data_IF_015048306164
#
_entry.id   IF_015048306164
#
_cell.length_a   1.000
_cell.length_b   1.000
_cell.length_c   1.000
_cell.angle_alpha   90.00
_cell.angle_beta   90.00
_cell.angle_gamma   90.00
#
_symmetry.space_group_name_H-M   'P 1'
#
loop_
_entity.id
_entity.type
_entity.pdbx_description
1 polymer ?
#
# COMPACT_ATOMS: atom_id res chain seq x y z
N UNK A 1 26.62 -18.15 24.92
CA UNK A 1 25.22 -17.86 24.54
C UNK A 1 25.19 -16.57 25.20
N UNK A 2 25.56 -16.51 26.78
CA UNK A 2 25.53 -15.17 27.55
C UNK A 2 26.49 -14.14 27.08
N UNK A 3 27.38 -14.20 26.90
CA UNK A 3 28.94 -13.50 26.52
C UNK A 3 28.27 -13.04 24.92
N UNK A 4 27.34 -13.99 24.04
CA UNK A 4 27.11 -14.04 22.50
C UNK A 4 25.75 -12.70 22.79
N UNK A 5 25.13 -12.70 23.24
CA UNK A 5 24.37 -11.65 23.09
C UNK A 5 23.97 -10.78 23.62
N UNK A 6 25.11 -10.35 25.17
CA UNK A 6 25.93 -9.38 25.36
C UNK A 6 26.59 -8.39 24.77
N UNK A 7 27.40 -9.20 23.63
CA UNK A 7 28.72 -8.82 22.58
C UNK A 7 27.81 -8.44 21.30
N UNK A 8 26.39 -8.94 20.74
CA UNK A 8 25.66 -8.45 19.95
C UNK A 8 24.41 -7.42 20.00
N UNK A 9 24.61 -7.39 21.82
CA UNK A 9 23.63 -6.06 21.82
C UNK A 9 24.47 -4.70 21.92
N UNK A 10 25.60 -4.86 22.79
CA UNK A 10 26.81 -3.29 21.94
C UNK A 10 27.26 -3.26 20.67
N UNK A 11 27.13 -4.40 19.97
CA UNK A 11 27.43 -3.89 18.34
C UNK A 11 25.92 -3.28 18.07
N UNK A 12 24.89 -3.89 18.26
CA UNK A 12 23.57 -2.94 18.05
C UNK A 12 23.75 -1.59 18.39
N UNK A 13 24.07 -1.51 19.68
CA UNK A 13 24.39 0.01 20.33
C UNK A 13 25.29 0.62 19.49
N UNK A 14 26.27 0.57 19.45
CA UNK A 14 27.31 1.07 18.30
C UNK A 14 26.46 0.98 17.26
N UNK A 15 25.96 0.39 16.29
CA UNK A 15 25.28 0.64 15.26
C UNK A 15 24.12 2.07 15.29
N UNK A 16 23.48 1.66 16.35
CA UNK A 16 22.35 2.68 16.90
C UNK A 16 22.86 4.02 16.34
N UNK A 17 24.13 4.36 17.75
CA UNK A 17 24.91 5.31 17.80
C UNK A 17 25.54 5.53 16.18
N UNK A 18 26.02 4.97 15.42
CA UNK A 18 26.16 5.59 13.96
C UNK A 18 25.38 5.82 13.53
N UNK A 19 24.24 5.22 13.19
CA UNK A 19 22.79 5.29 12.21
C UNK A 19 22.93 6.87 12.61
N UNK A 20 22.44 6.93 13.83
CA UNK A 20 21.99 8.73 14.51
C UNK A 20 22.73 9.82 14.01
N UNK A 21 24.31 9.50 14.06
CA UNK A 21 25.25 10.16 13.40
C UNK A 21 25.16 10.37 11.73
N UNK A 22 24.47 9.72 11.08
CA UNK A 22 23.73 9.91 9.86
C UNK A 22 22.44 10.49 8.98
N UNK A 23 21.76 10.87 10.05
CA UNK A 23 20.84 11.64 9.91
C UNK A 23 21.72 13.44 10.03
N UNK A 24 20.76 13.92 8.23
CA UNK A 24 21.51 14.84 7.98
C UNK A 24 21.24 15.99 8.90
N UNK A 25 21.77 17.09 9.51
CA UNK A 25 21.70 18.14 10.45
C UNK A 25 20.15 18.99 9.68
N UNK A 26 19.60 19.77 10.16
CA UNK A 26 18.32 20.76 9.67
C UNK A 26 18.75 21.62 8.19
N UNK A 27 19.75 22.40 8.15
CA UNK A 27 20.68 23.18 6.95
C UNK A 27 20.78 22.45 5.96
N UNK A 28 21.22 20.98 6.06
CA UNK A 28 20.90 20.23 4.93
C UNK A 28 19.81 19.57 4.03
N UNK A 29 18.88 19.27 5.13
CA UNK A 29 17.24 18.76 4.92
C UNK A 29 16.81 19.77 4.21
N UNK A 30 15.49 19.33 2.80
CA UNK A 30 14.83 19.77 2.28
C UNK A 30 13.42 19.59 3.44
N UNK A 31 12.54 20.65 3.15
CA UNK A 31 11.46 20.74 4.31
C UNK A 31 10.78 19.39 4.16
N UNK A 32 10.22 18.65 3.47
CA UNK A 32 9.63 17.26 3.30
C UNK A 32 10.36 16.40 4.46
N UNK A 33 11.50 16.23 4.59
CA UNK A 33 12.52 15.33 5.40
C UNK A 33 12.36 15.32 6.62
N UNK A 34 11.70 16.94 7.34
CA UNK A 34 12.32 17.22 8.66
C UNK A 34 11.30 16.52 9.70
N UNK A 35 10.36 15.95 9.43
CA UNK A 35 9.43 15.16 9.86
C UNK A 35 10.09 13.80 9.97
N UNK A 36 10.42 13.27 9.37
CA UNK A 36 10.72 11.81 8.93
C UNK A 36 12.26 12.17 9.65
N UNK A 37 13.39 13.08 9.63
CA UNK A 37 14.35 13.01 10.36
C UNK A 37 13.95 13.14 11.84
N UNK A 38 13.14 13.73 12.14
CA UNK A 38 13.00 14.06 13.86
C UNK A 38 12.34 12.41 14.59
N UNK A 39 11.72 11.95 13.73
CA UNK A 39 11.22 10.62 14.27
C UNK A 39 11.68 9.97 13.92
N UNK A 40 12.85 9.60 13.05
CA UNK A 40 14.24 8.59 13.10
C UNK A 40 14.82 8.89 14.25
N UNK A 41 15.56 10.20 14.79
CA UNK A 41 16.14 10.36 16.28
C UNK A 41 15.56 9.54 17.15
N UNK A 42 14.56 10.30 17.27
CA UNK A 42 13.59 10.03 18.22
C UNK A 42 13.14 8.00 18.86
N UNK A 43 13.24 7.74 17.30
CA UNK A 43 13.37 6.19 17.41
C UNK A 43 14.92 5.01 17.90
N UNK A 44 15.58 6.00 17.37
CA UNK A 44 16.98 6.17 17.41
C UNK A 44 16.83 5.91 18.72
N UNK A 45 17.01 7.03 19.57
CA UNK A 45 17.12 6.93 20.70
C UNK A 45 16.17 6.12 21.73
N UNK A 46 15.06 5.49 21.55
CA UNK A 46 14.20 4.81 21.92
C UNK A 46 15.05 3.21 21.59
N UNK A 47 15.11 2.86 20.84
CA UNK A 47 16.08 1.60 20.57
C UNK A 47 17.06 1.59 21.31
N UNK A 48 18.23 2.69 21.37
CA UNK A 48 19.42 2.68 22.35
C UNK A 48 19.36 2.48 24.08
N UNK A 49 18.42 2.78 24.43
CA UNK A 49 17.58 3.32 25.88
C UNK A 49 17.57 1.55 25.89
N UNK A 50 16.48 0.58 24.97
CA UNK A 50 15.95 -0.23 25.24
C UNK A 50 17.41 -1.30 25.18
N UNK A 51 17.98 -1.59 24.35
CA UNK A 51 19.46 -1.81 23.97
C UNK A 51 20.18 -2.07 25.82
N UNK A 52 20.59 -0.99 26.06
CA UNK A 52 21.07 -0.72 27.09
C UNK A 52 19.81 -1.21 28.52
N UNK A 53 18.77 -1.16 28.44
CA UNK A 53 18.24 -2.00 29.67
C UNK A 53 18.23 -2.95 29.50
N UNK A 54 18.60 -3.61 28.01
CA UNK A 54 18.64 -5.34 27.84
C UNK A 54 19.90 -5.41 28.44
N UNK A 55 21.03 -4.82 28.04
CA UNK A 55 22.31 -4.70 28.68
C UNK A 55 22.39 -5.21 30.07
N UNK A 56 21.38 -4.47 31.24
CA UNK A 56 21.43 -3.75 32.17
C UNK A 56 20.40 -5.19 32.94
N UNK A 57 19.69 -5.56 32.16
CA UNK A 57 18.72 -6.88 32.76
C UNK A 57 19.56 -7.95 33.48
N UNK A 58 19.56 -8.01 34.71
CA UNK A 58 19.45 -9.10 35.70
C UNK A 58 19.79 -10.61 35.30
N UNK A 59 20.66 -11.33 35.87
CA UNK A 59 20.37 -13.39 35.38
C UNK A 59 18.97 -13.51 35.35
N UNK A 60 18.18 -13.19 36.05
CA UNK A 60 16.19 -13.72 36.11
C UNK A 60 15.58 -13.49 35.11
N UNK A 61 16.45 -12.87 34.19
CA UNK A 61 15.50 -12.78 32.70
C UNK A 61 15.72 -13.75 32.07
N UNK A 62 14.38 -14.54 32.18
CA UNK A 62 14.79 -16.05 31.16
C UNK A 62 15.58 -15.34 29.69
N UNK A 63 16.43 -16.15 29.61
CA UNK A 63 17.52 -16.05 28.13
C UNK A 63 16.95 -16.33 26.84
N UNK A 64 15.65 -16.54 27.08
CA UNK A 64 14.81 -16.79 25.42
C UNK A 64 14.11 -15.35 25.29
N UNK A 65 14.01 -14.93 26.70
CA UNK A 65 13.03 -13.48 26.44
C UNK A 65 14.05 -12.37 26.11
N UNK A 66 15.26 -12.32 26.46
CA UNK A 66 16.34 -11.54 26.32
C UNK A 66 16.50 -11.71 24.76
N UNK A 67 16.85 -12.72 24.19
CA UNK A 67 16.64 -13.19 22.58
C UNK A 67 15.85 -12.83 22.13
N UNK A 68 14.54 -12.84 22.47
CA UNK A 68 13.47 -12.52 21.94
C UNK A 68 13.58 -10.97 21.80
N UNK A 69 13.77 -10.41 22.71
CA UNK A 69 13.31 -8.72 22.68
C UNK A 69 14.29 -8.14 22.13
N UNK A 70 15.63 -9.09 21.90
CA UNK A 70 17.15 -8.53 21.08
C UNK A 70 16.51 -8.45 19.96
N UNK A 71 15.92 -9.19 19.06
CA UNK A 71 15.42 -10.01 17.50
C UNK A 71 14.21 -8.25 17.33
N UNK A 72 13.60 -8.72 18.18
CA UNK A 72 12.96 -7.28 18.27
C UNK A 72 12.87 -6.16 17.62
N UNK A 73 13.99 -5.87 18.25
CA UNK A 73 15.01 -4.62 18.51
C UNK A 73 15.68 -4.27 17.23
N UNK A 74 16.18 -5.32 16.56
CA UNK A 74 17.13 -5.74 15.68
C UNK A 74 16.44 -5.36 14.28
N UNK A 75 15.27 -5.72 14.11
CA UNK A 75 13.87 -5.82 13.63
C UNK A 75 13.69 -4.37 13.35
N UNK A 76 13.67 -3.57 14.24
CA UNK A 76 13.58 -2.35 14.05
C UNK A 76 14.40 -1.72 13.49
N UNK A 77 15.62 -1.44 14.10
CA UNK A 77 16.60 -1.16 14.01
C UNK A 77 17.24 -1.13 12.29
N UNK A 78 17.01 -2.71 11.64
CA UNK A 78 17.02 -3.00 10.73
C UNK A 78 15.71 -2.00 9.43
N UNK A 79 14.79 -1.66 9.74
CA UNK A 79 13.88 -0.47 8.99
C UNK A 79 14.33 0.47 9.20
N UNK A 80 14.80 0.96 9.99
CA UNK A 80 15.12 2.31 10.28
C UNK A 80 17.03 2.53 9.36
N UNK A 81 17.50 1.50 9.32
CA UNK A 81 19.19 1.65 8.45
C UNK A 81 18.29 1.82 6.99
N UNK A 82 17.76 0.31 7.02
CA UNK A 82 17.63 -0.32 5.25
C UNK A 82 16.57 1.03 4.71
N UNK A 83 15.93 1.66 5.68
CA UNK A 83 14.78 2.01 4.81
C UNK A 83 14.96 4.20 5.12
N UNK A 84 14.72 4.22 6.44
CA UNK A 84 14.39 5.38 6.49
C UNK A 84 15.96 6.24 6.80
N UNK A 85 17.14 6.00 7.00
CA UNK A 85 17.86 6.44 7.06
C UNK A 85 18.30 6.49 5.51
N UNK A 86 18.53 5.14 4.94
CA UNK A 86 18.58 5.48 3.14
C UNK A 86 17.90 6.81 2.57
N UNK A 87 16.34 6.85 3.02
CA UNK A 87 15.78 7.80 2.74
C UNK A 87 16.09 9.14 2.75
N UNK A 88 16.64 9.07 3.95
CA UNK A 88 16.98 10.75 4.68
C UNK A 88 18.70 10.89 3.85
N UNK A 89 18.92 10.23 3.60
CA UNK A 89 20.29 10.68 2.75
C UNK A 89 19.72 10.73 1.08
N UNK A 90 18.86 10.65 0.39
CA UNK A 90 18.59 10.61 -0.92
C UNK A 90 17.71 12.14 -1.10
N UNK A 91 17.36 13.35 0.70
CA UNK A 91 16.76 14.05 0.32
C UNK A 91 16.52 15.04 -0.61
N UNK A 92 17.58 15.08 -1.43
CA UNK A 92 18.16 16.00 -2.32
C UNK A 92 17.53 15.62 -3.71
N UNK A 93 17.91 14.24 -3.77
CA UNK A 93 17.49 13.65 -5.24
C UNK A 93 16.20 13.55 -5.20
N UNK A 94 15.60 13.33 -3.77
CA UNK A 94 13.57 13.05 -4.19
C UNK A 94 12.76 14.25 -4.17
N UNK A 95 13.48 15.52 -4.31
CA UNK A 95 12.80 16.67 -3.95
C UNK A 95 11.49 16.48 -5.47
N UNK A 96 11.70 16.34 -6.69
CA UNK A 96 11.12 16.20 -7.36
C UNK A 96 9.92 15.26 -6.95
N UNK A 97 9.77 14.00 -7.05
CA UNK A 97 8.71 13.21 -6.41
C UNK A 97 8.06 13.87 -5.34
N UNK A 98 8.42 14.17 -4.24
CA UNK A 98 7.57 14.85 -3.18
C UNK A 98 6.69 16.01 -3.73
N UNK A 99 7.52 16.33 -4.34
CA UNK A 99 6.68 17.80 -5.39
C UNK A 99 5.28 17.23 -5.84
N UNK A 100 5.70 16.19 -6.38
CA UNK A 100 4.35 15.12 -7.60
C UNK A 100 3.55 14.82 -5.94
N UNK A 101 3.80 14.02 -5.44
CA UNK A 101 3.19 13.29 -4.22
C UNK A 101 2.07 14.46 -2.96
N UNK A 102 2.91 15.97 -2.85
CA UNK A 102 2.29 16.78 -2.81
C UNK A 102 1.35 17.11 -3.65
N UNK A 103 1.46 17.53 -4.99
CA UNK A 103 0.30 18.28 -5.85
C UNK A 103 -0.71 16.72 -5.38
N UNK A 104 -0.71 15.22 -5.58
CA UNK A 104 -1.60 14.73 -5.78
C UNK A 104 -2.34 14.30 -4.55
N UNK A 105 -1.82 14.74 -3.41
CA UNK A 105 -2.56 14.95 -2.08
C UNK A 105 -2.98 16.57 -2.19
N UNK A 106 -2.74 17.43 -3.02
CA UNK A 106 -3.82 18.66 -2.52
C UNK A 106 -5.13 18.39 -3.75
N UNK A 107 -4.91 17.97 -5.03
CA UNK A 107 -5.80 17.32 -5.79
C UNK A 107 -7.13 16.22 -5.37
N UNK A 108 -6.74 15.48 -4.33
CA UNK A 108 -7.61 14.86 -4.06
C UNK A 108 -8.12 15.06 -2.64
N UNK A 109 -7.53 15.87 -2.21
CA UNK A 109 -8.02 16.83 -0.72
C UNK A 109 -7.50 15.73 0.74
N UNK A 110 -6.26 15.18 0.26
CA UNK A 110 -5.99 14.30 1.29
C UNK A 110 -5.75 15.00 2.75
N UNK A 111 -6.44 13.88 3.47
CA UNK A 111 -6.80 14.59 4.64
C UNK A 111 -5.97 14.73 5.98
N UNK A 112 -4.27 14.50 6.21
CA UNK A 112 -3.86 14.15 7.02
C UNK A 112 -2.24 14.80 6.58
N UNK A 113 -1.37 14.73 7.19
CA UNK A 113 -0.03 14.73 6.42
C UNK A 113 0.77 14.49 5.68
N UNK A 114 0.84 14.47 4.16
CA UNK A 114 1.35 14.21 2.85
C UNK A 114 2.49 13.34 3.60
N UNK A 115 2.86 12.06 3.16
CA UNK A 115 3.95 11.30 3.12
C UNK A 115 5.24 11.94 2.88
N UNK A 116 6.26 11.36 3.22
CA UNK A 116 7.90 11.53 2.66
C UNK A 116 7.72 11.02 1.41
N UNK A 117 7.98 11.08 0.34
CA UNK A 117 8.46 10.08 -0.42
C UNK A 117 10.21 9.71 -1.09
N UNK A 118 10.23 8.57 -1.60
CA UNK A 118 11.43 8.74 -1.71
C UNK A 118 11.63 7.24 -2.67
N UNK A 119 12.43 7.29 -4.05
CA UNK A 119 12.62 6.71 -4.78
C UNK A 119 14.00 5.85 -4.51
N UNK A 120 13.34 4.63 -3.40
CA UNK A 120 14.52 3.68 -2.85
C UNK A 120 14.16 2.19 -2.65
N UNK A 121 12.83 2.22 -3.49
CA UNK A 121 12.17 0.81 -3.14
C UNK A 121 12.83 -0.45 -4.21
N UNK A 122 13.57 -1.15 -3.12
CA UNK A 122 14.02 -2.35 -4.01
C UNK A 122 12.75 -3.70 -4.24
N UNK A 123 11.53 -2.94 -3.80
CA UNK A 123 10.46 -4.27 -4.26
C UNK A 123 9.37 -2.64 -4.91
N UNK A 124 8.01 -3.26 -5.25
CA UNK A 124 7.29 -2.45 -5.75
C UNK A 124 6.91 -1.30 -4.82
N UNK A 125 6.15 -0.23 -5.21
CA UNK A 125 5.74 0.59 -4.82
C UNK A 125 5.16 0.28 -3.18
N UNK A 126 5.80 0.96 -1.88
CA UNK A 126 5.33 0.68 -0.70
C UNK A 126 5.39 1.83 0.45
N UNK A 127 4.18 1.72 1.28
CA UNK A 127 4.38 3.07 2.11
C UNK A 127 4.84 2.51 3.81
N UNK A 128 5.65 2.67 4.52
CA UNK A 128 5.93 2.23 5.73
C UNK A 128 5.05 3.76 6.53
N UNK A 129 3.86 3.07 7.28
CA UNK A 129 2.83 3.86 7.84
C UNK A 129 3.08 4.77 9.09
N UNK A 130 4.30 3.92 9.76
CA UNK A 130 4.82 4.30 10.94
C UNK A 130 5.45 5.31 10.89
N UNK A 131 6.18 5.60 9.82
CA UNK A 131 7.09 6.74 9.33
C UNK A 131 6.47 7.72 8.04
N UNK A 132 5.42 7.73 8.07
CA UNK A 132 4.87 8.37 6.75
C UNK A 132 5.45 8.43 5.80
N UNK A 133 6.25 7.42 4.88
CA UNK A 133 7.29 7.06 4.10
C UNK A 133 6.56 6.50 3.02
N UNK A 134 6.32 7.05 2.04
CA UNK A 134 6.16 6.40 0.33
C UNK A 134 7.37 5.82 -0.10
N UNK A 135 7.48 4.77 -0.23
CA UNK A 135 8.85 4.27 -1.17
C UNK A 135 8.56 3.72 -2.48
N UNK A 136 8.79 4.38 -3.57
CA UNK A 136 8.67 4.55 -4.86
C UNK A 136 10.36 3.28 -5.32
N UNK A 137 9.96 2.78 -6.73
CA UNK A 137 11.42 1.89 -7.37
C UNK A 137 11.67 3.09 -7.90
N UNK A 138 12.93 3.15 -8.18
CA UNK A 138 14.18 4.21 -8.37
C UNK A 138 13.66 4.97 -9.59
N UNK A 139 13.62 4.70 -11.10
CA UNK A 139 13.29 5.29 -11.97
C UNK A 139 11.75 5.48 -12.53
N UNK A 140 10.77 5.16 -10.98
CA UNK A 140 9.40 5.08 -11.27
C UNK A 140 9.04 6.48 -11.27
N UNK A 141 9.58 7.39 -11.15
CA UNK A 141 9.05 8.55 -10.82
C UNK A 141 9.14 9.44 -12.13
N UNK A 142 10.22 8.77 -13.69
CA UNK A 142 9.97 9.07 -14.74
C UNK A 142 9.58 8.62 -15.71
N UNK A 143 8.37 7.61 -14.98
CA UNK A 143 7.35 6.90 -16.07
C UNK A 143 5.97 7.48 -15.53
N UNK A 144 4.66 7.66 -16.58
CA UNK A 144 3.57 7.84 -16.34
C UNK A 144 3.19 6.54 -15.52
N UNK A 145 2.99 5.34 -16.31
CA UNK A 145 1.94 4.67 -16.82
C UNK A 145 1.75 3.63 -15.22
N UNK A 146 2.70 3.42 -14.08
CA UNK A 146 2.72 2.99 -12.73
C UNK A 146 2.74 3.72 -11.89
N UNK A 147 2.52 5.45 -12.41
CA UNK A 147 2.17 6.30 -10.86
C UNK A 147 0.57 6.40 -10.29
N UNK A 148 -0.25 5.50 -11.25
CA UNK A 148 -1.28 5.43 -10.17
C UNK A 148 -1.45 4.65 -8.79
N UNK A 149 -0.52 4.08 -8.79
CA UNK A 149 -0.05 3.15 -7.67
C UNK A 149 -0.08 3.59 -6.53
N UNK A 150 0.65 4.93 -6.95
CA UNK A 150 0.89 6.26 -5.49
C UNK A 150 -0.54 6.47 -4.82
N UNK A 151 -1.63 6.50 -5.32
CA UNK A 151 -2.94 6.38 -4.49
C UNK A 151 -3.43 4.98 -4.53
N UNK A 152 -3.02 3.94 -4.54
CA UNK A 152 -3.18 2.83 -3.47
C UNK A 152 -2.29 3.01 -2.28
N UNK A 153 -1.29 3.39 -2.33
CA UNK A 153 -0.57 3.23 -1.00
C UNK A 153 -0.78 4.85 -0.51
N UNK A 154 -1.26 6.10 -0.74
CA UNK A 154 -1.79 6.88 -0.01
C UNK A 154 -3.05 6.23 1.04
N UNK A 155 -3.82 5.52 0.70
CA UNK A 155 -5.06 4.78 1.57
C UNK A 155 -4.45 4.53 2.62
N UNK A 156 -3.22 3.22 2.82
CA UNK A 156 -2.69 3.14 4.05
C UNK A 156 -3.10 3.67 5.32
N UNK A 157 -2.01 4.70 5.31
CA UNK A 157 -1.93 5.84 6.25
C UNK A 157 -3.47 6.23 6.29
N UNK A 158 -4.75 6.17 5.62
CA UNK A 158 -5.72 6.53 6.00
C UNK A 158 -6.89 5.73 7.76
N UNK A 159 -5.88 4.53 6.76
CA UNK A 159 -6.31 2.79 7.68
C UNK A 159 -5.52 2.55 9.00
N UNK A 160 -4.60 3.46 9.09
CA UNK A 160 -3.51 3.29 9.93
C UNK A 160 -2.81 3.84 11.03
N UNK A 161 -3.66 5.78 10.49
CA UNK A 161 -3.29 6.51 11.38
C UNK A 161 -4.37 6.32 12.38
N UNK A 162 -4.28 6.89 14.00
CA UNK A 162 -4.91 7.17 14.93
C UNK A 162 -5.81 8.46 15.51
N UNK A 163 -5.34 9.15 13.91
CA UNK A 163 -5.91 10.68 13.84
C UNK A 163 -7.58 10.56 13.75
N UNK A 164 -8.19 11.28 14.55
CA UNK A 164 -9.50 11.61 15.29
C UNK A 164 -10.48 11.79 14.01
N UNK A 165 -9.74 12.72 13.56
CA UNK A 165 -10.61 12.87 11.87
C UNK A 165 -10.75 11.87 10.95
N UNK A 166 -10.15 11.06 10.60
CA UNK A 166 -10.07 9.59 9.83
C UNK A 166 -11.30 8.87 10.48
N UNK A 167 -11.93 9.09 11.66
CA UNK A 167 -12.51 7.42 12.02
C UNK A 167 -13.80 7.52 11.89
N UNK A 168 -14.28 8.72 11.31
CA UNK A 168 -15.39 8.05 10.40
C UNK A 168 -15.31 7.37 9.01
N UNK A 169 -14.39 7.38 8.62
CA UNK A 169 -14.03 6.29 7.48
C UNK A 169 -13.31 5.23 8.08
N UNK A 170 -12.65 5.08 9.27
CA UNK A 170 -12.66 3.62 9.33
C UNK A 170 -13.35 2.94 10.57
N UNK A 171 -14.26 3.63 10.68
CA UNK A 171 -15.95 3.25 10.71
C UNK A 171 -16.37 2.23 9.72
N UNK A 172 -16.36 2.69 8.59
CA UNK A 172 -16.80 2.31 7.27
C UNK A 172 -15.80 0.62 7.18
N UNK A 173 -14.77 0.81 7.55
CA UNK A 173 -13.85 -0.32 7.19
C UNK A 173 -14.21 -1.40 8.46
N UNK A 174 -14.79 -0.84 9.12
CA UNK A 174 -15.24 -1.89 10.66
C UNK A 174 -16.40 -2.11 10.35
N UNK A 175 -16.68 -1.60 9.80
CA UNK A 175 -18.49 -2.31 9.76
C UNK A 175 -18.52 -3.13 8.52
N UNK A 176 -17.70 -2.79 7.59
CA UNK A 176 -17.36 -4.05 6.36
C UNK A 176 -16.68 -4.98 6.53
N UNK A 177 -15.72 -5.37 8.04
CA UNK A 177 -15.15 -6.39 8.27
C UNK A 177 -16.26 -7.48 9.09
N UNK A 178 -16.96 -6.34 9.42
CA UNK A 178 -18.34 -7.27 10.38
C UNK A 178 -19.19 -7.96 9.32
N UNK A 179 -19.51 -7.27 8.12
CA UNK A 179 -20.41 -8.12 7.03
C UNK A 179 -19.68 -9.28 6.71
N UNK A 180 -17.82 -9.17 6.37
CA UNK A 180 -17.53 -10.39 5.73
C UNK A 180 -17.14 -11.34 6.75
N UNK A 181 -16.68 -10.94 8.36
CA UNK A 181 -17.00 -12.02 9.47
C UNK A 181 -18.42 -12.94 9.07
N UNK A 182 -19.48 -11.80 8.83
CA UNK A 182 -20.80 -12.43 9.26
C UNK A 182 -20.91 -13.48 8.30
N UNK A 183 -20.44 -13.09 7.10
CA UNK A 183 -20.62 -13.81 5.95
C UNK A 183 -20.00 -15.99 5.89
N UNK A 184 -18.62 -15.48 6.32
CA UNK A 184 -18.35 -16.76 6.98
C UNK A 184 -18.39 -17.30 7.97
N UNK A 185 -18.85 -16.73 9.08
CA UNK A 185 -19.54 -17.36 9.79
C UNK A 185 -20.38 -17.77 9.58
N UNK A 186 -22.18 -17.64 8.70
CA UNK A 186 -23.03 -18.51 8.38
C UNK A 186 -22.82 -19.44 7.23
N UNK A 187 -21.70 -19.30 6.83
CA UNK A 187 -21.26 -20.77 5.85
C UNK A 187 -20.69 -21.57 6.95
N UNK A 188 -19.46 -21.08 7.55
CA UNK A 188 -18.87 -22.36 8.14
C UNK A 188 -20.40 -22.94 8.87
N UNK A 189 -21.30 -22.33 9.14
CA UNK A 189 -22.34 -23.27 9.87
C UNK A 189 -23.14 -23.76 9.24
N UNK A 190 -23.72 -23.40 8.06
CA UNK A 190 -24.13 -24.21 7.12
C UNK A 190 -23.13 -25.44 6.75
N UNK A 191 -21.69 -25.61 6.37
CA UNK A 191 -21.11 -26.62 6.33
C UNK A 191 -21.45 -27.20 7.46
N UNK A 192 -20.75 -26.83 8.63
CA UNK A 192 -21.42 -28.24 10.08
C UNK A 192 -22.08 -28.86 10.56
N UNK A 193 -23.79 -28.13 9.21
CA UNK A 193 -24.41 -28.72 9.69
C UNK A 193 -24.97 -30.06 8.56
N UNK A 194 -23.70 -30.03 7.66
CA UNK A 194 -24.17 -30.95 6.65
C UNK A 194 -23.05 -31.77 6.65
N UNK A 195 -23.02 -33.13 7.55
CA UNK A 195 -22.46 -34.15 8.40
C UNK A 195 -21.64 -34.89 7.41
N UNK A 196 -21.77 -34.57 6.12
CA UNK A 196 -21.13 -35.19 4.93
C UNK A 196 -19.60 -34.24 4.13
N UNK A 197 -19.39 -33.25 4.83
CA UNK A 197 -18.55 -32.13 4.51
C UNK A 197 -17.24 -32.53 5.14
N UNK A 198 -15.97 -32.60 4.24
CA UNK A 198 -14.77 -32.84 5.24
C UNK A 198 -14.55 -31.87 6.19
N UNK A 199 -13.97 -32.27 6.75
CA UNK A 199 -13.20 -30.59 8.39
C UNK A 199 -12.25 -29.74 7.25
N UNK A 200 -11.86 -30.27 6.45
CA UNK A 200 -10.54 -29.53 5.74
C UNK A 200 -11.40 -28.32 5.26
N UNK A 201 -12.54 -28.62 4.67
CA UNK A 201 -13.06 -27.31 3.70
C UNK A 201 -13.62 -26.22 4.74
N UNK A 202 -14.11 -26.50 6.12
CA UNK A 202 -14.20 -26.05 7.28
C UNK A 202 -12.99 -24.54 7.81
N UNK A 203 -11.52 -25.53 7.77
CA UNK A 203 -10.73 -24.83 7.86
C UNK A 203 -9.99 -23.68 7.03
N UNK A 204 -10.45 -23.77 5.75
CA UNK A 204 -10.11 -22.93 4.22
C UNK A 204 -11.08 -21.55 4.44
N UNK A 205 -12.33 -22.14 5.12
CA UNK A 205 -13.20 -20.51 5.29
C UNK A 205 -12.81 -20.06 6.62
N UNK A 206 -12.29 -20.42 7.50
CA UNK A 206 -11.50 -19.90 8.37
C UNK A 206 -10.42 -19.07 7.78
N UNK A 207 -9.98 -19.68 7.14
CA UNK A 207 -8.91 -18.74 6.10
C UNK A 207 -9.11 -17.73 5.54
N UNK A 208 -10.12 -17.82 4.67
CA UNK A 208 -10.50 -16.64 3.94
C UNK A 208 -11.01 -15.51 4.84
N UNK A 209 -11.83 -16.06 5.76
CA UNK A 209 -12.03 -15.23 7.09
C UNK A 209 -10.90 -14.48 7.63
N UNK A 210 -10.00 -14.73 7.92
CA UNK A 210 -8.75 -14.52 8.41
C UNK A 210 -8.57 -13.53 7.43
N UNK A 211 -8.18 -14.00 6.00
CA UNK A 211 -7.24 -13.04 4.97
C UNK A 211 -8.52 -11.83 4.72
N UNK A 212 -9.79 -12.12 4.44
CA UNK A 212 -10.51 -10.88 4.36
C UNK A 212 -10.52 -9.78 5.74
N UNK A 213 -10.52 -10.48 7.03
CA UNK A 213 -10.65 -9.62 8.02
C UNK A 213 -9.61 -8.93 8.57
N UNK A 214 -8.42 -9.31 8.61
CA UNK A 214 -6.68 -9.16 8.77
C UNK A 214 -6.51 -7.98 7.40
N UNK A 215 -6.63 -8.29 6.42
CA UNK A 215 -5.64 -7.98 4.40
C UNK A 215 -6.40 -7.28 3.82
N UNK A 216 -7.48 -8.37 3.02
CA UNK A 216 -7.94 -8.13 1.72
C UNK A 216 -8.82 -6.85 1.98
N UNK A 217 -9.64 -6.42 3.08
CA UNK A 217 -10.37 -5.86 3.20
C UNK A 217 -9.84 -4.68 3.30
N UNK A 218 -8.26 -4.21 3.70
CA UNK A 218 -7.61 -2.87 3.57
C UNK A 218 -7.44 -2.68 2.56
N UNK A 219 -6.68 -3.83 1.48
CA UNK A 219 -6.25 -3.82 0.35
C UNK A 219 -7.01 -3.52 -0.88
N UNK A 220 -8.58 -3.74 -0.87
CA UNK A 220 -9.42 -3.66 -1.89
C UNK A 220 -9.97 -2.03 -1.02
N UNK A 221 -9.79 -1.52 -0.39
CA UNK A 221 -10.28 -0.14 0.36
C UNK A 221 -9.24 0.64 -0.36
N UNK A 222 -7.83 -0.19 -0.53
CA UNK A 222 -6.79 0.52 -1.28
C UNK A 222 -6.76 0.84 -2.66
N UNK A 223 -7.31 -0.04 -2.90
CA UNK A 223 -7.40 -0.36 -4.75
C UNK A 223 -8.79 0.40 -4.68
N UNK A 224 -9.77 0.66 -4.12
CA UNK A 224 -10.78 1.48 -4.22
C UNK A 224 -11.02 3.12 -4.11
N UNK A 225 -10.10 3.28 -3.52
CA UNK A 225 -9.85 4.26 -3.04
C UNK A 225 -9.14 5.29 -4.41
N UNK A 226 -8.42 4.32 -4.78
CA UNK A 226 -7.39 4.76 -6.15
C UNK A 226 -8.41 4.95 -7.33
N UNK A 227 -9.32 4.29 -7.47
CA UNK A 227 -10.38 4.08 -7.77
C UNK A 227 -11.44 5.35 -8.21
N UNK A 228 -11.41 5.69 -6.87
CA UNK A 228 -12.19 7.20 -6.14
C UNK A 228 -11.47 8.64 -6.39
N UNK A 229 -10.47 8.56 -5.96
CA UNK A 229 -9.50 9.61 -7.08
C UNK A 229 -8.72 9.83 -7.37
N UNK A 230 -8.95 8.72 -8.52
CA UNK A 230 -7.71 9.03 -9.72
C UNK A 230 -8.46 8.33 -11.37
N UNK A 231 -9.74 7.35 -10.92
CA UNK A 231 -10.32 6.96 -11.57
C UNK A 231 -9.55 6.20 -12.62
N UNK A 232 -10.13 6.16 -14.18
CA UNK A 232 -10.17 4.52 -15.03
C UNK A 232 -8.38 4.13 -15.46
N UNK A 233 -7.53 5.20 -15.18
CA UNK A 233 -5.58 5.34 -14.41
C UNK A 233 -5.29 3.88 -13.94
N UNK A 234 -6.10 4.22 -12.48
CA UNK A 234 -5.84 3.11 -11.93
C UNK A 234 -5.95 1.58 -12.41
N UNK A 235 -7.04 1.47 -12.68
CA UNK A 235 -7.38 0.29 -13.10
C UNK A 235 -6.67 -0.37 -14.09
N UNK A 236 -6.01 0.70 -15.34
CA UNK A 236 -5.23 0.44 -16.41
C UNK A 236 -3.44 0.06 -15.39
N UNK A 237 -3.01 0.38 -14.73
CA UNK A 237 -1.99 0.67 -13.52
C UNK A 237 -2.08 -1.31 -13.04
N UNK A 238 -2.93 -1.30 -12.51
CA UNK A 238 -3.03 -2.32 -12.29
C UNK A 238 -3.15 -4.23 -12.98
N UNK A 239 -4.22 -3.40 -14.49
CA UNK A 239 -4.11 -4.26 -15.26
C UNK A 239 -2.45 -4.58 -15.59
N UNK A 240 -1.57 -3.66 -16.02
CA UNK A 240 -0.17 -3.40 -16.36
C UNK A 240 0.79 -4.40 -15.58
N UNK A 241 0.57 -4.06 -14.06
CA UNK A 241 1.16 -4.52 -13.20
C UNK A 241 0.89 -6.14 -13.25
N UNK A 242 -0.50 -6.74 -13.45
CA UNK A 242 -0.52 -8.32 -13.67
C UNK A 242 0.18 -8.59 -14.66
N UNK A 243 0.14 -8.49 -15.55
CA UNK A 243 0.81 -8.64 -17.09
C UNK A 243 2.32 -8.70 -16.79
N UNK A 244 2.83 -7.75 -16.09
CA UNK A 244 4.64 -8.13 -15.58
C UNK A 244 4.38 -9.00 -14.87
N UNK A 245 3.41 -9.09 -13.40
CA UNK A 245 4.12 -9.38 -12.14
C UNK A 245 3.23 -11.42 -11.64
N UNK A 246 1.88 -11.37 -11.93
CA UNK A 246 1.31 -12.11 -11.81
C UNK A 246 1.17 -13.32 -12.00
N UNK A 247 1.86 -13.76 -10.97
CA UNK A 247 1.80 -15.60 -11.08
C UNK A 247 0.48 -16.23 -11.33
N UNK A 248 -1.05 -15.95 -10.56
CA UNK A 248 -1.92 -16.70 -10.43
C UNK A 248 -2.90 -15.49 -10.53
N UNK A 249 -3.99 -15.14 -11.14
CA UNK A 249 -5.07 -14.06 -10.52
C UNK A 249 -6.49 -14.55 -10.26
N UNK A 250 -6.44 -16.25 -9.84
CA UNK A 250 -7.24 -16.77 -9.00
C UNK A 250 -6.74 -17.02 -8.08
N UNK A 251 -5.33 -17.04 -7.34
CA UNK A 251 -4.72 -17.31 -6.69
C UNK A 251 -5.30 -17.24 -4.96
N UNK A 252 -5.65 -17.97 -4.37
CA UNK A 252 -6.28 -18.55 -2.51
C UNK A 252 -5.27 -18.94 -1.78
N UNK A 253 -5.24 -18.48 -0.45
CA UNK A 253 -4.36 -19.11 0.47
C UNK A 253 -5.54 -20.50 1.12
N UNK A 254 -5.21 -21.45 1.54
CA UNK A 254 -6.00 -22.46 2.04
C UNK A 254 -5.48 -23.28 3.48
N UNK A 255 -4.55 -22.60 3.78
CA UNK A 255 -3.42 -23.04 5.28
C UNK A 255 -3.47 -21.70 6.01
N UNK A 256 -2.55 -20.50 5.19
CA UNK A 256 -2.02 -19.44 5.73
C UNK A 256 -2.60 -18.28 4.62
N UNK A 257 -3.22 -17.00 5.72
CA UNK A 257 -3.83 -15.71 4.94
C UNK A 257 -2.52 -15.29 4.40
N UNK A 258 -2.61 -15.36 3.09
CA UNK A 258 -2.01 -14.46 2.15
C UNK A 258 -1.98 -12.53 2.95
N UNK A 259 -1.18 -12.15 1.91
CA UNK A 259 -1.37 -10.39 2.47
C UNK A 259 -1.89 -9.72 1.20
N UNK A 260 -2.35 -10.63 -0.01
CA UNK A 260 -3.19 -9.62 -1.15
C UNK A 260 -4.34 -10.22 -1.37
N UNK A 261 -5.40 -10.08 -2.00
CA UNK A 261 -6.62 -11.03 -2.49
C UNK A 261 -6.13 -11.00 -3.92
N UNK A 262 -7.07 -12.00 -4.78
CA UNK A 262 -6.65 -12.49 -5.87
C UNK A 262 -6.82 -10.94 -6.81
N UNK A 263 -6.26 -11.37 -8.27
CA UNK A 263 -6.02 -10.68 -9.09
C UNK A 263 -7.39 -9.89 -9.98
N UNK A 264 -8.01 -11.54 -9.94
CA UNK A 264 -9.63 -11.32 -10.53
C UNK A 264 -10.12 -10.42 -9.31
N UNK A 265 -10.49 -11.03 -8.47
CA UNK A 265 -11.27 -10.19 -6.95
C UNK A 265 -11.26 -8.63 -7.43
N UNK A 266 -9.53 -8.01 -7.41
CA UNK A 266 -9.10 -6.81 -7.21
C UNK A 266 -9.98 -6.15 -8.74
N UNK A 267 -9.06 -6.93 -9.84
CA UNK A 267 -9.71 -6.11 -11.13
C UNK A 267 -11.46 -5.76 -11.11
N UNK A 268 -12.32 -7.05 -10.44
CA UNK A 268 -13.73 -6.90 -10.33
C UNK A 268 -14.10 -5.63 -9.41
N UNK A 269 -13.42 -6.11 -8.56
CA UNK A 269 -14.02 -4.59 -7.72
C UNK A 269 -13.78 -3.40 -8.10
N UNK A 270 -12.85 -3.15 -8.71
CA UNK A 270 -12.24 -1.71 -9.48
C UNK A 270 -13.64 -1.14 -10.65
N UNK A 271 -14.38 -2.13 -11.49
CA UNK A 271 -14.86 -1.87 -12.61
C UNK A 271 -16.10 -1.63 -11.51
N UNK A 272 -16.59 -2.25 -10.89
CA UNK A 272 -17.75 -1.85 -10.18
C UNK A 272 -17.59 -0.92 -9.86
N UNK A 273 -16.84 -0.41 -9.13
CA UNK A 273 -16.08 0.97 -8.57
C UNK A 273 -16.23 1.81 -9.41
N UNK A 274 -15.31 1.60 -10.60
CA UNK A 274 -16.16 3.12 -11.97
C UNK A 274 -16.84 2.73 -12.18
N UNK A 275 -17.42 1.92 -12.41
CA UNK A 275 -19.32 2.27 -12.74
C UNK A 275 -20.02 2.66 -12.11
N UNK A 276 -19.93 2.54 -10.64
CA UNK A 276 -20.34 3.35 -9.30
C UNK A 276 -20.54 5.06 -9.56
N UNK A 277 -18.85 5.69 -9.66
CA UNK A 277 -18.67 6.81 -10.46
C UNK A 277 -18.87 7.38 -11.41
N UNK A 278 -19.64 6.24 -12.33
CA UNK A 278 -19.84 7.22 -13.70
C UNK A 278 -18.83 6.72 -14.87
N UNK A 279 -17.78 5.96 -14.50
CA UNK A 279 -17.12 5.65 -15.41
C UNK A 279 -17.41 3.92 -16.04
N UNK A 280 -18.44 4.14 -16.61
CA UNK A 280 -19.25 3.00 -17.05
C UNK A 280 -18.31 2.69 -18.39
N UNK A 281 -18.07 3.61 -19.45
CA UNK A 281 -17.88 3.33 -20.75
C UNK A 281 -16.12 2.67 -20.49
N UNK A 282 -15.45 3.77 -19.69
CA UNK A 282 -13.91 3.25 -19.44
C UNK A 282 -13.78 1.50 -19.03
N UNK A 283 -14.49 1.25 -18.01
CA UNK A 283 -14.34 0.13 -17.45
C UNK A 283 -15.02 -0.67 -18.21
N UNK A 284 -15.70 -0.51 -18.84
CA UNK A 284 -16.34 -1.41 -20.21
C UNK A 284 -14.74 -2.24 -21.34
N UNK A 285 -14.19 -0.79 -21.42
CA UNK A 285 -12.77 -1.12 -22.15
C UNK A 285 -11.34 -1.53 -21.43
N UNK A 286 -11.16 -1.41 -20.24
CA UNK A 286 -10.61 -2.19 -19.61
C UNK A 286 -11.25 -3.18 -19.06
N UNK A 287 -12.15 -3.45 -18.66
CA UNK A 287 -12.96 -5.37 -18.68
C UNK A 287 -12.63 -5.92 -19.52
N UNK A 288 -12.83 -5.56 -21.55
CA UNK A 288 -12.60 -6.07 -22.64
C UNK A 288 -10.91 -6.60 -22.18
N UNK A 289 -10.14 -5.75 -22.01
CA UNK A 289 -8.06 -6.26 -22.11
C UNK A 289 -8.03 -7.06 -20.89
N UNK A 290 -8.72 -6.96 -19.87
CA UNK A 290 -8.71 -8.15 -19.08
C UNK A 290 -8.93 -9.22 -19.17
N UNK A 291 -10.14 -9.52 -20.08
CA UNK A 291 -10.79 -10.54 -20.54
C UNK A 291 -9.74 -11.08 -21.86
N UNK A 292 -9.28 -10.37 -22.75
CA UNK A 292 -8.17 -10.71 -23.40
C UNK A 292 -6.81 -11.32 -23.18
N UNK A 293 -6.19 -10.62 -21.76
CA UNK A 293 -5.38 -11.24 -20.99
C UNK A 293 -5.50 -12.41 -20.21
N UNK A 294 -6.69 -12.59 -19.84
CA UNK A 294 -7.02 -13.90 -19.26
C UNK A 294 -7.33 -14.90 -20.15
N UNK A 295 -7.38 -14.98 -21.37
CA UNK A 295 -7.48 -15.50 -22.61
C UNK A 295 -5.84 -15.77 -23.06
N UNK A 296 -5.01 -15.56 -22.53
CA UNK A 296 -3.49 -15.37 -22.91
C UNK A 296 -2.40 -16.54 -22.17
N UNK A 297 -2.92 -15.98 -20.41
CA UNK A 297 -2.09 -16.93 -19.27
C UNK A 297 -2.85 -18.22 -19.19
N UNK A 298 -4.09 -18.39 -19.50
CA UNK A 298 -4.92 -19.25 -19.48
C UNK A 298 -4.93 -19.73 -17.48
N UNK A 299 -4.53 -19.08 -16.47
CA UNK A 299 -4.49 -19.83 -15.54
C UNK A 299 -6.01 -20.28 -15.13
N UNK A 300 -5.79 -21.72 -14.52
CA UNK A 300 -6.77 -21.78 -13.76
C UNK A 300 -7.53 -21.77 -12.71
N UNK A 301 -8.52 -21.24 -12.96
CA UNK A 301 -9.95 -20.57 -11.94
C UNK A 301 -9.74 -22.06 -11.05
N UNK A 302 -9.51 -21.67 -9.66
CA UNK A 302 -10.24 -22.63 -8.97
C UNK A 302 -11.17 -23.13 -8.20
N UNK A 303 -11.49 -24.07 -7.56
CA UNK A 303 -12.95 -25.13 -7.42
C UNK A 303 -13.30 -24.20 -6.57
N UNK A 304 -12.61 -23.29 -5.83
CA UNK A 304 -13.53 -22.32 -4.44
C UNK A 304 -13.26 -20.97 -4.66
N UNK A 305 -12.41 -20.46 -5.71
CA UNK A 305 -12.46 -18.64 -6.02
C UNK A 305 -13.58 -18.02 -5.41
N UNK A 306 -14.84 -18.61 -5.68
CA UNK A 306 -15.82 -17.90 -5.88
C UNK A 306 -16.57 -18.27 -4.15
N UNK A 307 -16.22 -19.04 -3.51
CA UNK A 307 -16.38 -18.94 -1.89
C UNK A 307 -15.45 -17.95 -1.19
N UNK A 308 -14.29 -17.98 -1.47
CA UNK A 308 -12.70 -17.25 -0.82
C UNK A 308 -13.29 -15.67 -1.26
N UNK A 309 -13.77 -15.26 -2.17
CA UNK A 309 -14.27 -14.13 -2.87
C UNK A 309 -15.49 -13.68 -3.74
N UNK A 310 -15.97 -14.12 -3.01
CA UNK A 310 -17.94 -14.29 -3.23
C UNK A 310 -17.89 -12.61 -4.17
N UNK A 311 -19.11 -12.93 -5.16
CA UNK A 311 -19.14 -11.14 -5.38
C UNK A 311 -20.33 -10.58 -4.48
N UNK A 312 -21.39 -11.05 -3.45
CA UNK A 312 -21.87 -10.32 -2.50
C UNK A 312 -20.83 -9.50 -1.84
N UNK A 313 -19.70 -10.26 -1.32
CA UNK A 313 -19.06 -8.87 -0.25
C UNK A 313 -17.80 -8.39 -1.10
N UNK A 314 -17.75 -8.28 -2.58
CA UNK A 314 -16.68 -7.38 -3.38
C UNK A 314 -18.09 -6.05 -3.42
N UNK A 315 -19.21 -6.85 -3.77
CA UNK A 315 -20.43 -5.48 -4.23
C UNK A 315 -20.58 -4.81 -3.10
N UNK A 316 -20.50 -5.15 -1.21
CA UNK A 316 -20.76 -4.57 -0.45
C UNK A 316 -19.24 -3.88 0.15
N UNK A 317 -18.32 -4.00 -0.45
CA UNK A 317 -16.92 -3.71 0.02
C UNK A 317 -17.26 -2.15 -1.35
N UNK A 318 -17.30 -2.48 -1.83
CA UNK A 318 -17.28 -1.17 -2.81
C UNK A 318 -18.14 0.22 -2.44
N UNK A 319 -19.41 -0.10 -1.56
CA UNK A 319 -20.46 0.77 -1.02
C UNK A 319 -19.55 1.72 0.42
N UNK A 320 -18.96 0.73 0.73
CA UNK A 320 -18.28 1.19 2.05
C UNK A 320 -17.05 1.60 2.10
N UNK A 321 -16.09 1.29 1.04
CA UNK A 321 -14.82 2.14 0.51
C UNK A 321 -15.68 3.73 -0.41
N UNK A 322 -16.61 3.57 -0.67
CA UNK A 322 -16.71 4.71 -1.52
C UNK A 322 -17.24 6.09 -0.36
N UNK A 323 -18.56 5.52 0.74
CA UNK A 323 -18.71 6.10 1.98
C UNK A 323 -17.32 6.16 2.66
N UNK A 324 -15.97 5.49 3.00
CA UNK A 324 -14.82 6.02 4.03
C UNK A 324 -14.51 6.98 3.17
N UNK A 325 -14.53 7.12 1.90
CA UNK A 325 -13.06 8.14 1.05
C UNK A 325 -13.86 9.09 1.35
N UNK A 326 -15.53 9.56 1.07
CA UNK A 326 -16.10 10.97 1.54
C UNK A 326 -15.82 11.02 2.77
N UNK A 327 -16.28 9.97 4.19
CA UNK A 327 -16.00 10.51 5.09
C UNK A 327 -14.34 10.98 5.44
N UNK A 328 -13.60 10.34 4.53
CA UNK A 328 -12.02 11.55 4.88
C UNK A 328 -12.01 12.11 4.52
N UNK A 329 -13.24 12.93 3.64
CA UNK A 329 -12.71 14.13 2.93
C UNK A 329 -12.32 14.33 2.26
N UNK A 330 -11.49 13.15 1.48
CA UNK A 330 -11.02 13.13 0.21
C UNK A 330 -12.08 13.58 -1.24
N UNK A 331 -11.81 14.04 -2.67
CA UNK A 331 -12.35 14.59 -3.48
C UNK A 331 -12.48 13.81 -4.35
N UNK A 332 -14.09 13.01 -5.04
CA UNK A 332 -14.09 12.03 -5.73
C UNK A 332 -14.24 12.46 -6.84
N UNK A 333 -13.07 11.53 -7.53
CA UNK A 333 -12.90 11.73 -9.10
C UNK A 333 -14.04 12.09 -9.96
N UNK A 334 -13.96 12.80 -11.31
CA UNK A 334 -15.53 13.11 -12.12
C UNK A 334 -14.59 13.09 -13.37
N UNK A 335 -15.19 13.02 -14.41
CA UNK A 335 -14.74 12.88 -15.61
C UNK A 335 -14.28 14.47 -16.04
N UNK A 336 -14.55 15.44 -15.44
CA UNK A 336 -14.29 16.83 -15.36
C UNK A 336 -13.56 17.29 -14.69
N UNK A 337 -12.53 16.71 -13.86
CA UNK A 337 -11.72 16.73 -12.26
C UNK A 337 -10.57 17.66 -13.27
N UNK A 338 -10.81 18.99 -12.25
CA UNK A 338 -9.94 19.90 -13.05
C UNK A 338 -8.09 19.53 -12.07
N UNK A 339 -7.44 18.61 -11.50
CA UNK A 339 -6.42 18.22 -11.22
C UNK A 339 -5.60 17.89 -12.55
N UNK A 340 -4.60 18.56 -12.50
CA UNK A 340 -3.60 18.68 -13.36
C UNK A 340 -2.86 17.08 -13.83
N UNK A 341 -2.33 16.46 -12.47
CA UNK A 341 -1.79 15.09 -12.59
C UNK A 341 -2.84 14.27 -12.74
N UNK A 342 -3.98 14.17 -11.67
CA UNK A 342 -5.20 13.21 -12.68
C UNK A 342 -5.46 12.84 -13.62
N UNK A 343 -6.00 14.29 -14.53
CA UNK A 343 -5.91 14.43 -16.08
C UNK A 343 -5.10 13.73 -16.74
N UNK A 344 -3.53 14.06 -16.73
CA UNK A 344 -2.13 13.57 -17.08
C UNK A 344 -2.06 12.63 -16.78
N UNK A 345 -2.65 11.67 -15.68
CA UNK A 345 -1.99 9.99 -15.61
C UNK A 345 -3.26 9.28 -16.56
N UNK A 346 -4.50 9.94 -16.54
CA UNK A 346 -5.40 9.58 -17.08
C UNK A 346 -5.29 9.80 -18.53
N UNK A 347 -5.07 10.63 -19.01
CA UNK A 347 -4.54 10.77 -20.87
C UNK A 347 -3.30 9.76 -21.10
N UNK A 348 -2.10 9.68 -20.39
CA UNK A 348 -0.95 9.02 -20.29
C UNK A 348 -1.51 7.72 -20.54
N UNK A 349 -2.61 7.14 -20.11
CA UNK A 349 -3.29 5.46 -20.65
C UNK A 349 -3.74 5.74 -21.53
N UNK A 350 -4.74 6.70 -22.06
CA UNK A 350 -5.89 6.88 -23.25
C UNK A 350 -4.45 6.99 -24.78
N UNK A 351 -3.70 8.06 -24.11
CA UNK A 351 -2.32 7.80 -25.72
C UNK A 351 -1.22 6.83 -25.71
N UNK A 352 -1.08 6.23 -24.89
CA UNK A 352 -0.36 4.72 -24.63
C UNK A 352 -1.13 3.75 -25.22
N UNK A 353 -2.83 3.60 -25.35
CA UNK A 353 -3.30 2.82 -26.02
C UNK A 353 -3.20 3.37 -27.69
N UNK A 354 -3.98 4.22 -27.98
CA UNK A 354 -3.61 4.62 -29.27
C UNK A 354 -2.66 4.92 -30.26
N UNK A 355 -1.17 5.72 -29.41
CA UNK A 355 -0.15 4.79 -30.16
C UNK A 355 0.96 4.32 -29.22
N UNK A 356 0.86 2.54 -29.00
CA UNK A 356 2.30 2.28 -28.07
C UNK A 356 3.68 2.19 -27.87
N UNK A 357 3.73 2.85 -29.64
CA UNK A 357 4.83 2.61 -30.36
C UNK A 357 5.74 4.34 -29.96
N UNK A 358 5.00 5.04 -30.36
CA UNK A 358 5.20 6.42 -30.17
C UNK A 358 5.18 6.85 -29.01
N UNK A 359 4.64 6.48 -27.52
CA UNK A 359 4.16 6.54 -26.17
C UNK A 359 5.78 7.39 -25.64
N UNK A 360 6.45 6.85 -25.67
CA UNK A 360 8.19 6.99 -24.98
C UNK A 360 8.28 8.13 -25.09
N UNK A 361 7.99 8.77 -26.06
CA UNK A 361 8.29 10.42 -26.91
C UNK A 361 7.49 11.17 -26.12
N UNK A 362 6.11 10.90 -26.07
CA UNK A 362 5.38 11.69 -25.64
C UNK A 362 5.28 11.51 -23.73
N UNK A 363 5.88 10.60 -23.50
CA UNK A 363 5.61 10.71 -21.81
C UNK A 363 6.84 11.13 -21.32
N UNK A 364 7.89 11.39 -21.68
CA UNK A 364 8.95 12.01 -21.98
C UNK A 364 9.05 13.04 -21.78
N UNK A 365 8.52 13.80 -22.73
CA UNK A 365 7.95 15.34 -22.94
C UNK A 365 7.20 15.60 -21.85
N UNK A 366 5.89 14.89 -21.59
CA UNK A 366 5.30 15.42 -20.33
C UNK A 366 6.00 15.59 -18.92
N UNK A 367 6.68 14.19 -18.68
CA UNK A 367 7.78 14.09 -17.38
C UNK A 367 8.84 15.24 -17.55
N UNK A 368 9.23 16.19 -18.69
CA UNK A 368 10.29 17.32 -18.58
C UNK A 368 9.31 18.14 -18.09
N UNK A 369 8.16 18.52 -18.49
CA UNK A 369 7.15 19.55 -18.16
C UNK A 369 7.23 19.73 -16.82
N UNK A 370 6.85 18.82 -16.01
CA UNK A 370 6.56 18.58 -15.15
C UNK A 370 7.90 18.90 -13.83
N UNK A 371 8.76 18.38 -14.33
CA UNK A 371 9.99 18.68 -13.71
C UNK A 371 10.79 20.00 -13.73
N UNK A 372 10.55 20.70 -15.23
CA UNK A 372 10.83 22.18 -15.33
C UNK A 372 9.69 23.17 -14.69
N UNK A 373 8.51 22.93 -14.54
CA UNK A 373 7.50 23.70 -13.88
C UNK A 373 7.99 23.49 -12.29
N UNK A 374 8.21 22.86 -11.90
CA UNK A 374 8.48 22.39 -10.21
C UNK A 374 10.23 22.53 -9.97
N UNK A 375 11.09 22.97 -11.18
CA UNK A 375 12.49 23.67 -10.76
C UNK A 375 12.15 24.95 -10.67
N UNK A 376 11.22 25.82 -11.14
CA UNK A 376 11.18 27.05 -10.81
C UNK A 376 10.57 27.80 -9.52
N UNK A 377 9.69 27.06 -8.58
CA UNK A 377 9.61 27.20 -7.30
C UNK A 377 10.61 26.82 -6.31
N UNK A 378 11.60 27.12 -6.48
CA UNK A 378 12.63 26.71 -5.59
C UNK A 378 12.99 28.35 -5.17
#
# INVERSE_FOLDING_TARGET
>A
MRNYIEGAILEALEKADNLKGKIPGGPKLSVYFEQLASRAENDLDYIIIRLQNLLESSVDTVLKQKFMDYKRICEELSILENVVIAALLRNKDDVYVNKMVKAICEEINFPITKPVTSSLSQKYYHIYTGYNLLCIPLLESDFLLHLPDIYHELAHPLFANENRKLRKGQEELGKFNRVARKFFDEEINRIKRNSTTPNEKIDFYHTWKVAWVKNWSVEFFCDLFGIYTLGPAFAWSNLHLCVKSSSNIYRIPYVQPNSHPPDEARMKAMFYGLELIGYKSESDQIRNKWDEFKQIIQHPETDYFFNAVPESLIKECIKYALEATIHFGCEIVSPKHPGQIINLLNNAWTTFWEDPVSFTGWEKAQVQVLQDNWSKDN
#
